data_IF_915349152937
#
_entry.id   IF_915349152937
#
_cell.length_a   1.000
_cell.length_b   1.000
_cell.length_c   1.000
_cell.angle_alpha   90.00
_cell.angle_beta   90.00
_cell.angle_gamma   90.00
#
_symmetry.space_group_name_H-M   'P 1'
#
loop_
_entity.id
_entity.type
_entity.pdbx_description
1 polymer ?
#
# COMPACT_ATOMS: atom_id res chain seq x y z
N UNK A 1 -15.82 16.09 -18.58
CA UNK A 1 -16.27 16.69 -16.70
C UNK A 1 -15.04 17.18 -16.65
N UNK A 2 -14.66 18.25 -15.88
CA UNK A 2 -13.65 18.81 -15.28
C UNK A 2 -13.59 18.29 -14.15
N UNK A 3 -12.04 17.69 -13.85
CA UNK A 3 -11.88 17.06 -12.97
C UNK A 3 -12.24 18.38 -11.61
N UNK A 4 -13.20 17.82 -10.34
CA UNK A 4 -13.05 18.32 -9.30
C UNK A 4 -11.92 18.18 -8.23
N UNK A 5 -11.39 19.08 -7.47
CA UNK A 5 -10.66 19.07 -6.82
C UNK A 5 -11.54 19.26 -5.08
N UNK A 6 -11.02 18.54 -4.38
CA UNK A 6 -11.06 18.34 -2.70
C UNK A 6 -9.93 18.29 -2.10
N UNK A 7 -10.41 19.24 -0.64
CA UNK A 7 -9.50 19.23 0.24
C UNK A 7 -9.88 17.95 1.43
N UNK A 8 -8.54 17.19 1.65
CA UNK A 8 -8.80 16.27 3.19
C UNK A 8 -7.53 16.74 4.07
N UNK A 9 -8.50 16.25 5.20
CA UNK A 9 -7.59 16.66 6.43
C UNK A 9 -5.96 17.20 6.58
N UNK A 10 -5.54 18.15 6.81
CA UNK A 10 -3.62 18.37 6.98
C UNK A 10 -3.66 18.90 5.49
N UNK A 11 -4.59 19.37 4.43
CA UNK A 11 -4.17 20.24 3.61
C UNK A 11 -4.00 19.35 2.32
N UNK A 12 -3.71 18.01 2.25
CA UNK A 12 -4.14 17.18 1.36
C UNK A 12 -5.16 17.46 0.42
N UNK A 13 -4.63 17.71 -0.78
CA UNK A 13 -5.74 17.95 -2.12
C UNK A 13 -5.46 16.77 -3.19
N UNK A 14 -7.14 16.13 -3.06
CA UNK A 14 -7.11 15.00 -4.50
C UNK A 14 -7.80 15.38 -5.35
N UNK A 15 -7.81 15.25 -6.47
CA UNK A 15 -8.44 15.48 -7.90
C UNK A 15 -9.79 14.33 -7.57
N UNK A 16 -10.89 14.45 -7.90
CA UNK A 16 -12.20 13.37 -8.14
C UNK A 16 -12.34 13.02 -9.77
N UNK A 17 -12.14 11.96 -9.67
CA UNK A 17 -12.53 10.98 -11.29
C UNK A 17 -13.77 10.06 -11.18
N UNK A 18 -14.81 9.83 -11.72
CA UNK A 18 -15.51 8.73 -11.57
C UNK A 18 -15.04 7.62 -11.87
N UNK A 19 -15.63 7.02 -10.75
CA UNK A 19 -15.97 6.21 -9.82
C UNK A 19 -15.33 5.42 -8.82
N UNK A 20 -14.35 5.31 -8.30
CA UNK A 20 -12.94 4.68 -7.39
C UNK A 20 -14.39 4.62 -6.21
N UNK A 21 -14.14 3.85 -5.22
CA UNK A 21 -14.88 3.54 -4.07
C UNK A 21 -14.35 4.67 -2.81
N UNK A 22 -13.19 4.72 -3.19
CA UNK A 22 -12.02 5.85 -2.15
C UNK A 22 -12.32 7.42 -2.28
N UNK A 23 -12.89 7.45 -3.64
CA UNK A 23 -13.26 8.86 -3.63
C UNK A 23 -15.07 9.38 -3.07
N UNK A 24 -15.61 8.46 -2.52
CA UNK A 24 -16.72 8.29 -2.23
C UNK A 24 -16.50 8.87 -0.41
N UNK A 25 -15.30 8.62 0.14
CA UNK A 25 -15.15 9.06 1.27
C UNK A 25 -14.70 10.40 1.16
N UNK A 26 -13.73 10.76 -0.09
CA UNK A 26 -12.68 12.06 -0.49
C UNK A 26 -13.80 12.68 -0.64
N UNK A 27 -15.02 13.02 -1.22
CA UNK A 27 -15.71 13.95 -1.48
C UNK A 27 -16.91 14.16 -0.27
N UNK A 28 -16.76 13.50 0.84
CA UNK A 28 -17.20 13.94 2.42
C UNK A 28 -16.02 14.45 3.22
N UNK A 29 -14.64 14.81 2.33
CA UNK A 29 -13.79 15.16 3.52
C UNK A 29 -12.96 14.25 4.22
N UNK A 30 -12.89 12.83 3.88
CA UNK A 30 -12.54 11.87 4.48
C UNK A 30 -11.54 10.85 3.99
N UNK A 31 -10.30 10.86 4.57
CA UNK A 31 -9.59 9.71 3.69
C UNK A 31 -10.63 8.13 4.33
N UNK A 32 -10.28 7.25 3.14
CA UNK A 32 -10.77 5.50 3.36
C UNK A 32 -9.67 5.11 4.20
N UNK A 33 -10.89 4.03 4.94
CA UNK A 33 -10.13 3.51 6.01
C UNK A 33 -9.72 4.10 7.19
N UNK A 34 -10.26 5.25 7.38
CA UNK A 34 -9.87 6.17 8.11
C UNK A 34 -9.11 5.77 9.83
N UNK A 35 -9.91 4.42 10.50
CA UNK A 35 -9.64 3.65 11.92
C UNK A 35 -8.47 3.28 11.49
N UNK A 36 -7.97 2.68 10.27
CA UNK A 36 -6.43 1.71 10.17
C UNK A 36 -5.31 3.64 9.81
N UNK A 37 -5.61 4.05 9.36
CA UNK A 37 -4.99 5.32 9.33
C UNK A 37 -4.74 5.73 10.70
N UNK A 38 -5.40 5.98 11.58
CA UNK A 38 -5.70 6.92 12.48
C UNK A 38 -4.89 5.92 13.49
N UNK A 39 -4.63 5.01 13.56
CA UNK A 39 -3.80 3.33 14.48
C UNK A 39 -2.85 3.81 13.90
N UNK A 40 -2.65 3.86 12.83
CA UNK A 40 -1.13 3.99 11.95
C UNK A 40 -0.43 5.22 12.30
N UNK A 41 -0.82 6.33 12.17
CA UNK A 41 -0.54 8.07 12.93
C UNK A 41 -0.28 7.89 14.26
N UNK A 42 -0.98 7.06 15.27
CA UNK A 42 -0.81 6.92 16.19
C UNK A 42 0.05 6.31 17.19
N UNK A 43 0.74 5.45 16.28
CA UNK A 43 1.48 3.88 16.74
C UNK A 43 2.40 4.07 15.80
N UNK A 44 2.79 4.51 14.39
CA UNK A 44 4.02 4.63 14.17
C UNK A 44 4.27 6.00 13.17
N UNK A 45 5.69 6.35 13.15
CA UNK A 45 6.42 7.63 12.88
C UNK A 45 7.56 7.50 12.76
N UNK A 46 8.42 7.77 11.42
CA UNK A 46 9.67 8.51 11.05
C UNK A 46 9.69 7.31 9.94
N UNK A 47 10.95 6.99 9.29
CA UNK A 47 11.41 5.75 8.05
C UNK A 47 10.82 6.00 6.93
N UNK A 48 10.78 5.01 6.34
CA UNK A 48 10.23 4.61 5.20
C UNK A 48 9.16 3.57 5.34
N UNK A 49 7.83 3.98 4.77
CA UNK A 49 6.58 3.52 4.67
C UNK A 49 6.74 2.89 2.93
N UNK A 50 6.12 1.96 3.21
CA UNK A 50 5.79 1.09 1.85
C UNK A 50 4.42 0.67 1.89
N UNK A 51 3.94 1.41 0.51
CA UNK A 51 2.75 1.36 0.25
C UNK A 51 2.13 0.66 -1.13
N UNK A 52 2.22 -0.39 -0.75
CA UNK A 52 1.49 -1.85 -1.72
C UNK A 52 -0.02 -2.11 -2.23
N UNK A 53 -0.04 -1.46 -3.23
CA UNK A 53 -1.17 -1.42 -4.04
C UNK A 53 -1.63 -0.10 -4.03
N UNK A 54 -0.92 1.10 -4.39
CA UNK A 54 -1.18 2.73 -3.73
C UNK A 54 -2.54 3.25 -4.66
N UNK A 55 -2.59 2.48 -5.83
CA UNK A 55 -4.13 3.17 -6.36
C UNK A 55 -3.75 4.50 -6.69
N UNK A 56 -4.56 5.49 -6.36
CA UNK A 56 -4.98 6.92 -6.65
C UNK A 56 -4.08 7.31 -5.24
N UNK A 57 -3.38 6.74 -4.26
CA UNK A 57 -2.79 7.60 -3.15
C UNK A 57 -3.56 7.56 -2.06
N UNK A 58 -4.46 7.42 -1.40
CA UNK A 58 -5.24 7.48 -0.43
C UNK A 58 -4.56 6.95 0.89
N UNK A 59 -3.76 5.79 0.74
CA UNK A 59 -2.76 5.81 2.11
C UNK A 59 -1.42 6.52 1.45
N UNK A 60 -0.91 6.38 0.79
CA UNK A 60 0.23 7.12 0.20
C UNK A 60 0.38 8.87 0.72
N UNK A 61 -0.68 9.35 0.40
CA UNK A 61 -0.79 11.06 0.90
C UNK A 61 -1.01 11.10 2.60
N UNK A 62 -1.66 10.36 3.02
CA UNK A 62 -2.11 10.37 4.84
C UNK A 62 -0.20 10.00 5.09
N UNK A 63 0.27 9.01 4.68
CA UNK A 63 1.48 8.50 4.88
C UNK A 63 2.62 9.82 4.96
N UNK A 64 2.67 10.33 3.37
CA UNK A 64 3.60 10.88 3.33
C UNK A 64 3.13 12.65 3.84
N UNK A 65 1.85 12.75 4.57
CA UNK A 65 1.51 14.31 5.26
C UNK A 65 1.67 14.01 7.04
N UNK A 66 1.67 13.13 7.44
CA UNK A 66 1.10 12.83 9.06
C UNK A 66 2.10 12.17 9.72
N UNK A 67 2.75 10.61 8.88
CA UNK A 67 3.76 9.59 9.31
C UNK A 67 5.15 9.40 8.66
N UNK A 68 5.19 9.63 7.50
CA UNK A 68 6.26 8.92 7.16
C UNK A 68 7.36 9.97 6.82
N UNK A 69 9.10 10.04 6.39
CA UNK A 69 9.97 10.39 6.59
C UNK A 69 10.01 10.59 4.57
N UNK A 70 9.79 8.98 4.22
CA UNK A 70 9.55 8.85 3.09
C UNK A 70 8.50 7.16 2.93
N UNK A 71 7.97 7.63 1.48
CA UNK A 71 6.75 6.60 0.89
C UNK A 71 7.28 6.02 -0.04
N UNK A 72 7.41 4.70 -0.25
CA UNK A 72 7.67 4.37 -1.66
C UNK A 72 5.75 3.42 -2.14
N UNK A 73 5.48 4.36 -3.04
CA UNK A 73 4.64 3.82 -3.53
C UNK A 73 3.81 2.98 -4.38
N UNK A 74 3.97 2.03 -4.37
CA UNK A 74 3.86 0.93 -5.21
C UNK A 74 2.37 0.61 -6.12
N UNK A 75 2.42 0.78 -7.29
CA UNK A 75 1.61 0.66 -7.99
C UNK A 75 1.28 0.56 -9.70
N UNK A 76 0.99 -0.88 -10.23
CA UNK A 76 1.32 -1.66 -11.52
C UNK A 76 0.58 -0.79 -12.40
N UNK A 77 -0.76 -0.67 -12.04
CA UNK A 77 -1.69 0.36 -13.27
C UNK A 77 -1.33 1.48 -13.62
N UNK A 78 -1.34 1.84 -14.98
CA UNK A 78 -0.45 3.12 -15.09
C UNK A 78 -1.48 4.48 -15.30
N UNK A 79 -2.80 4.32 -14.84
CA UNK A 79 -3.85 4.96 -14.73
C UNK A 79 -4.17 5.21 -13.58
N UNK A 80 -4.16 4.63 -12.68
CA UNK A 80 -3.56 4.56 -11.17
C UNK A 80 -2.44 5.42 -10.42
N UNK A 81 -1.63 5.37 -11.18
CA UNK A 81 0.33 5.89 -11.18
C UNK A 81 0.19 7.16 -11.47
N UNK A 82 -0.81 7.04 -12.73
CA UNK A 82 -0.89 8.62 -12.97
C UNK A 82 -1.60 9.52 -12.47
N UNK A 83 -2.77 9.26 -11.92
CA UNK A 83 -3.22 9.41 -10.63
C UNK A 83 -3.24 10.21 -9.23
N UNK A 84 -2.30 8.90 -9.32
CA UNK A 84 -1.67 9.12 -7.37
C UNK A 84 -0.71 9.96 -7.69
N UNK A 85 0.31 10.45 -8.72
CA UNK A 85 0.83 11.72 -8.74
C UNK A 85 0.93 12.72 -8.95
N UNK A 86 -0.50 13.23 -9.94
CA UNK A 86 -1.38 14.11 -9.94
C UNK A 86 -1.60 14.76 -8.48
N UNK A 87 -2.22 13.91 -7.75
CA UNK A 87 -2.54 14.07 -5.77
C UNK A 87 -1.43 14.20 -5.49
N UNK A 88 -0.27 13.58 -5.56
CA UNK A 88 1.17 14.14 -5.01
C UNK A 88 1.43 15.34 -4.53
N UNK A 89 1.29 16.05 -6.39
CA UNK A 89 1.72 17.16 -7.03
C UNK A 89 0.92 18.37 -6.58
N UNK A 90 -0.70 17.71 -6.34
CA UNK A 90 -0.99 18.80 -5.95
C UNK A 90 -1.23 19.56 -4.26
N UNK A 91 -0.61 18.51 -3.79
CA UNK A 91 -0.59 18.03 -2.33
C UNK A 91 0.81 18.91 -1.71
N UNK A 92 1.48 18.97 -2.92
CA UNK A 92 2.74 19.21 -1.91
C UNK A 92 4.46 18.43 -1.52
N UNK A 93 3.92 17.14 -1.95
CA UNK A 93 4.26 16.16 -0.87
C UNK A 93 5.54 14.70 -2.16
N UNK A 94 6.11 15.53 -3.22
CA UNK A 94 6.71 15.20 -3.96
C UNK A 94 7.77 14.45 -3.20
N UNK A 95 8.31 15.33 -2.88
CA UNK A 95 9.71 15.27 -2.02
C UNK A 95 9.70 14.20 -0.64
N UNK A 96 8.58 13.80 -0.51
CA UNK A 96 8.26 12.17 0.39
C UNK A 96 7.74 11.13 -0.43
N UNK A 97 7.37 11.16 -1.49
CA UNK A 97 6.71 10.00 -2.19
C UNK A 97 8.21 9.82 -3.72
N UNK A 98 8.18 8.31 -3.26
CA UNK A 98 8.86 7.69 -4.47
C UNK A 98 8.06 6.28 -5.48
N UNK A 99 7.61 7.01 -6.36
CA UNK A 99 6.14 5.95 -7.09
C UNK A 99 7.46 5.10 -7.93
N UNK A 100 6.76 3.66 -7.63
CA UNK A 100 7.35 2.01 -7.81
C UNK A 100 6.08 1.73 -8.88
N UNK A 101 6.19 2.12 -10.36
CA UNK A 101 5.04 1.29 -11.39
C UNK A 101 5.74 -0.12 -11.66
N UNK A 102 5.28 -1.21 -11.08
CA UNK A 102 5.30 -2.36 -10.76
C UNK A 102 4.46 -2.73 -9.64
N UNK A 103 4.25 -4.42 -10.35
CA UNK A 103 3.25 -5.58 -9.21
C UNK A 103 4.44 -6.03 -7.92
N UNK A 104 3.53 -6.60 -6.60
CA UNK A 104 4.28 -7.09 -5.84
C UNK A 104 4.21 -8.97 -6.49
N UNK A 105 5.17 -9.15 -6.17
CA UNK A 105 5.28 -10.90 -6.11
C UNK A 105 6.46 -11.36 -5.20
N UNK A 106 5.93 -12.57 -5.88
CA UNK A 106 7.92 -13.40 -4.79
C UNK A 106 8.77 -13.27 -5.81
N UNK A 107 9.21 -13.11 -7.04
CA UNK A 107 10.38 -12.82 -7.34
C UNK A 107 10.37 -11.76 -8.71
N UNK A 108 11.27 -11.37 -9.42
CA UNK A 108 11.19 -10.53 -9.81
C UNK A 108 10.98 -10.70 -11.30
N UNK A 109 9.96 -10.11 -11.78
CA UNK A 109 9.57 -10.92 -13.70
C UNK A 109 8.73 -10.09 -14.54
N UNK A 110 7.99 -10.32 -15.33
CA UNK A 110 6.61 -9.48 -15.96
C UNK A 110 5.46 -10.44 -15.70
N UNK A 111 4.39 -9.36 -15.85
CA UNK A 111 3.04 -9.76 -15.25
C UNK A 111 1.89 -8.79 -16.80
N UNK A 112 0.74 -9.33 -16.14
CA UNK A 112 -0.26 -8.15 -17.17
C UNK A 112 -1.62 -8.56 -15.70
N UNK A 113 -1.80 -7.08 -15.34
CA UNK A 113 -2.88 -6.28 -14.75
C UNK A 113 -4.36 -6.78 -15.30
N UNK A 114 -5.22 -7.73 -14.85
CA UNK A 114 -6.30 -7.94 -15.18
C UNK A 114 -7.76 -7.67 -14.54
N UNK A 115 -8.29 -6.53 -15.11
CA UNK A 115 -9.94 -5.88 -14.52
C UNK A 115 -10.70 -7.14 -14.04
N UNK A 116 -10.70 -6.84 -12.43
CA UNK A 116 -11.31 -8.35 -11.54
C UNK A 116 -13.19 -8.34 -12.59
N UNK A 117 -13.64 -6.73 -12.95
CA UNK A 117 -15.04 -6.95 -13.36
C UNK A 117 -15.69 -6.12 -12.55
N UNK A 118 -16.01 -6.23 -10.83
CA UNK A 118 -16.79 -6.07 -10.28
C UNK A 118 -16.88 -4.43 -9.44
N UNK A 119 -15.71 -4.09 -9.47
CA UNK A 119 -15.14 -2.76 -9.12
C UNK A 119 -14.26 -1.67 -9.63
N UNK A 120 -14.25 -0.50 -10.31
CA UNK A 120 -13.55 0.40 -10.91
C UNK A 120 -12.11 0.24 -9.99
N UNK A 121 -11.02 -0.25 -10.20
CA UNK A 121 -9.95 -0.16 -9.56
C UNK A 121 -9.05 -1.31 -8.69
N UNK A 122 -10.06 -2.61 -9.13
CA UNK A 122 -9.48 -3.50 -8.59
C UNK A 122 -9.21 -4.48 -10.12
N UNK A 123 -7.57 -5.19 -9.42
CA UNK A 123 -7.06 -6.07 -11.02
C UNK A 123 -6.28 -6.93 -10.43
N UNK A 124 -6.11 -7.88 -10.82
CA UNK A 124 -5.28 -9.05 -10.34
C UNK A 124 -3.86 -9.25 -11.32
N UNK A 125 -3.34 -9.38 -10.51
CA UNK A 125 -1.80 -10.06 -11.31
C UNK A 125 -2.33 -11.03 -12.08
N UNK A 126 -2.12 -11.52 -13.45
CA UNK A 126 -2.33 -12.71 -13.49
C UNK A 126 -0.35 -13.00 -15.31
N UNK A 127 -0.41 -14.16 -15.33
CA UNK A 127 0.74 -13.83 -16.41
C UNK A 127 0.54 -13.19 -17.81
N UNK A 128 1.65 -12.48 -17.90
CA UNK A 128 2.20 -11.99 -19.12
C UNK A 128 3.39 -10.97 -19.11
N UNK A 129 3.48 -9.55 -19.96
CA UNK A 129 4.18 -8.90 -20.29
C UNK A 129 4.54 -7.43 -20.11
N UNK A 130 2.94 -7.21 -19.36
CA UNK A 130 2.51 -5.66 -19.80
C UNK A 130 3.25 -5.29 -18.14
N UNK A 131 3.29 -5.82 -17.45
CA UNK A 131 3.54 -4.84 -16.11
C UNK A 131 5.03 -5.50 -15.16
N UNK A 132 5.84 -4.47 -15.17
CA UNK A 132 6.63 -5.28 -14.53
C UNK A 132 6.12 -5.60 -12.88
N UNK A 133 7.08 -6.93 -12.24
CA UNK A 133 7.07 -7.39 -11.16
C UNK A 133 8.00 -7.12 -10.69
N UNK A 134 7.92 -6.36 -9.41
CA UNK A 134 9.21 -6.65 -7.93
C UNK A 134 9.44 -7.12 -7.10
N UNK A 135 10.24 -7.43 -6.40
CA UNK A 135 9.83 -7.54 -4.56
C UNK A 135 9.74 -6.62 -3.57
N UNK A 136 9.24 -6.92 -2.34
CA UNK A 136 9.41 -6.19 -1.45
C UNK A 136 10.92 -5.91 -0.92
N UNK A 137 11.86 -6.96 -1.20
CA UNK A 137 13.55 -6.63 -0.93
C UNK A 137 14.17 -6.08 -2.06
N UNK A 138 13.20 -6.14 -3.35
CA UNK A 138 14.13 -5.24 -4.38
C UNK A 138 14.26 -3.76 -3.98
N UNK A 139 12.73 -3.21 -3.25
CA UNK A 139 12.71 -2.12 -3.25
C UNK A 139 13.58 -1.49 -1.78
N UNK A 140 14.58 -2.07 -1.45
CA UNK A 140 14.92 -1.74 0.07
C UNK A 140 16.18 -0.98 -0.82
N UNK A 141 16.27 -1.20 -2.64
CA UNK A 141 17.17 -0.42 -2.60
C UNK A 141 17.32 1.09 -3.05
N UNK A 142 15.86 1.46 -2.84
CA UNK A 142 15.00 3.14 -2.66
C UNK A 142 14.97 3.48 -1.59
N UNK A 143 14.74 2.36 -0.30
CA UNK A 143 14.96 3.30 0.91
C UNK A 143 15.56 4.42 1.22
N UNK A 144 15.75 5.45 1.75
CA UNK A 144 16.36 6.31 2.21
C UNK A 144 16.62 6.28 3.81
N UNK A 145 15.12 5.47 4.16
CA UNK A 145 15.56 5.38 5.43
C UNK A 145 15.46 3.26 6.11
N UNK A 146 15.14 2.98 7.44
CA UNK A 146 14.42 1.89 7.70
C UNK A 146 13.03 1.70 7.04
N UNK A 147 12.80 0.62 6.63
CA UNK A 147 11.54 0.56 6.83
C UNK A 147 10.75 0.27 7.93
N UNK A 148 9.78 1.22 8.69
CA UNK A 148 9.11 1.30 9.26
C UNK A 148 7.35 0.48 9.32
N UNK A 149 6.99 0.82 8.31
CA UNK A 149 5.66 0.44 8.02
C UNK A 149 5.53 0.07 6.40
N UNK A 150 5.15 -1.20 6.34
CA UNK A 150 4.26 -1.91 5.44
C UNK A 150 3.11 -2.33 4.99
N UNK A 151 2.11 -1.35 4.39
CA UNK A 151 0.76 -2.00 3.81
C UNK A 151 0.99 -2.80 2.84
N UNK A 152 -0.06 -4.22 2.32
CA UNK A 152 -0.14 -4.62 1.31
C UNK A 152 -2.04 -4.83 0.81
N UNK A 153 -2.08 -4.19 0.17
CA UNK A 153 -3.34 -4.44 -0.45
C UNK A 153 -3.04 -4.37 -1.79
N UNK A 154 -2.79 -5.69 -2.57
CA UNK A 154 -2.59 -5.87 -4.04
C UNK A 154 -3.30 -7.06 -4.77
N UNK A 155 -4.05 -7.19 -4.10
CA UNK A 155 -5.33 -7.97 -4.79
C UNK A 155 -4.75 -9.23 -5.42
N UNK A 156 -5.09 -9.82 -3.97
CA UNK A 156 -4.69 -11.48 -3.94
C UNK A 156 -3.33 -11.95 -4.24
N UNK A 157 -2.21 -11.20 -3.57
CA UNK A 157 -0.78 -11.20 -4.51
C UNK A 157 -0.01 -10.85 -3.09
N UNK A 158 -0.68 -10.71 -1.86
CA UNK A 158 -0.39 -10.14 -0.40
C UNK A 158 0.55 -11.79 -0.56
N UNK A 159 0.49 -12.97 -0.18
CA UNK A 159 1.05 -14.16 0.05
C UNK A 159 2.67 -13.98 -1.31
N UNK A 160 2.69 -13.92 -2.17
CA UNK A 160 3.43 -13.97 -3.13
C UNK A 160 4.45 -11.92 -2.45
N UNK A 161 3.91 -11.09 -2.02
CA UNK A 161 4.47 -10.25 -2.06
C UNK A 161 5.67 -10.68 -0.27
N UNK A 162 4.88 -11.17 0.50
CA UNK A 162 5.42 -11.39 1.52
C UNK A 162 6.44 -12.25 1.33
N UNK A 163 6.27 -13.46 -0.12
CA UNK A 163 7.61 -14.68 -0.11
C UNK A 163 9.01 -13.74 -0.29
N UNK A 164 8.22 -12.60 -1.35
CA UNK A 164 9.42 -11.82 -1.53
C UNK A 164 9.82 -10.52 -0.67
N UNK A 165 9.95 -10.94 0.69
CA UNK A 165 10.19 -9.47 2.00
C UNK A 165 10.99 -10.34 2.70
N UNK A 166 11.49 -11.66 2.24
CA UNK A 166 12.99 -12.06 3.24
C UNK A 166 13.97 -11.61 3.99
N UNK A 167 14.15 -10.66 3.41
CA UNK A 167 15.48 -9.71 3.37
C UNK A 167 14.95 -8.50 4.24
N UNK A 168 13.88 -7.44 3.72
CA UNK A 168 13.47 -6.68 4.90
C UNK A 168 12.77 -6.98 6.05
N UNK A 169 11.94 -8.40 6.22
CA UNK A 169 12.07 -9.04 7.26
C UNK A 169 12.72 -8.60 8.16
N UNK A 170 13.97 -9.48 7.53
CA UNK A 170 15.36 -9.54 8.78
C UNK A 170 15.76 -8.69 9.03
N UNK A 171 16.10 -7.47 8.13
CA UNK A 171 16.37 -6.08 8.20
C UNK A 171 16.21 -4.92 9.20
N UNK A 172 14.46 -5.02 8.66
CA UNK A 172 13.89 -3.55 9.45
C UNK A 172 13.03 -4.18 10.31
N UNK A 173 12.76 -5.37 10.24
CA UNK A 173 11.48 -5.41 11.30
C UNK A 173 9.94 -5.22 11.28
N UNK A 174 9.46 -3.97 9.67
CA UNK A 174 8.39 -3.24 10.04
C UNK A 174 7.05 -3.81 10.54
N UNK A 175 6.59 -2.86 10.88
CA UNK A 175 4.59 -3.62 11.32
C UNK A 175 4.08 -3.21 9.59
N UNK A 176 3.57 -4.63 9.48
CA UNK A 176 2.71 -4.77 8.70
C UNK A 176 1.15 -5.09 8.80
N UNK A 177 0.90 -4.37 7.69
CA UNK A 177 -0.72 -4.24 7.62
C UNK A 177 -1.41 -4.99 6.19
N UNK A 178 -1.49 -6.02 6.08
CA UNK A 178 -2.06 -6.84 5.41
C UNK A 178 -3.45 -7.08 4.77
N UNK A 179 -4.27 -6.89 3.98
CA UNK A 179 -5.45 -7.45 3.87
C UNK A 179 -5.55 -8.44 3.35
N UNK A 180 -6.07 -9.84 4.21
CA UNK A 180 -6.40 -11.14 3.91
C UNK A 180 -7.55 -11.30 3.78
N UNK A 181 -8.29 -11.90 2.62
CA UNK A 181 -9.51 -11.89 2.30
C UNK A 181 -10.42 -13.51 3.28
N UNK A 182 -9.04 -14.16 2.86
CA UNK A 182 -10.02 -15.56 3.38
C UNK A 182 -9.34 -16.37 4.80
N UNK A 183 -9.29 -17.60 4.98
CA UNK A 183 -9.13 -17.94 6.17
C UNK A 183 -7.28 -18.53 5.40
N UNK A 184 -7.52 -19.13 4.02
CA UNK A 184 -6.65 -19.70 3.86
C UNK A 184 -5.37 -18.81 3.19
N UNK A 185 -5.12 -17.16 3.20
CA UNK A 185 -4.50 -16.27 3.24
C UNK A 185 -3.86 -16.09 4.55
N UNK A 186 -5.23 -15.99 5.61
CA UNK A 186 -4.64 -15.74 6.68
C UNK A 186 -3.53 -16.42 7.36
N UNK A 187 -4.12 -18.39 6.84
CA UNK A 187 -3.01 -19.31 7.45
C UNK A 187 -1.55 -19.16 6.90
N UNK A 188 -1.34 -18.82 5.21
CA UNK A 188 -0.27 -18.57 5.12
C UNK A 188 0.47 -17.55 4.97
N UNK A 189 -0.26 -16.19 5.63
CA UNK A 189 0.72 -15.33 6.20
C UNK A 189 1.17 -15.44 7.34
N UNK A 190 0.42 -16.24 8.46
CA UNK A 190 0.68 -16.68 9.56
C UNK A 190 1.79 -17.77 9.75
N UNK A 191 1.87 -18.70 8.54
CA UNK A 191 3.07 -19.87 8.30
C UNK A 191 4.07 -18.78 7.86
N UNK A 192 4.28 -17.72 7.29
CA UNK A 192 5.47 -17.24 6.52
C UNK A 192 6.03 -16.18 7.98
N UNK A 193 5.20 -15.84 8.61
CA UNK A 193 5.51 -14.79 9.45
C UNK A 193 6.06 -15.46 10.68
N UNK A 194 4.75 -15.90 10.93
CA UNK A 194 5.58 -16.30 12.49
C UNK A 194 7.33 -16.74 12.53
N UNK A 195 7.84 -17.70 11.99
CA UNK A 195 9.00 -18.18 12.38
C UNK A 195 10.19 -16.60 12.03
N UNK A 196 9.70 -15.62 11.19
CA UNK A 196 10.01 -14.46 11.61
C UNK A 196 9.92 -13.57 13.00
N UNK A 197 9.16 -14.38 13.42
CA UNK A 197 8.94 -13.60 15.12
C UNK A 197 7.57 -12.51 15.08
N UNK A 198 7.08 -12.45 13.93
CA UNK A 198 5.74 -11.99 14.00
C UNK A 198 4.18 -12.34 14.90
N UNK A 199 3.65 -11.65 15.53
CA UNK A 199 2.53 -12.01 15.78
C UNK A 199 1.39 -10.93 15.03
N UNK A 200 0.29 -11.71 14.92
CA UNK A 200 -1.19 -11.00 14.26
C UNK A 200 -1.69 -9.90 15.37
N UNK A 201 -2.07 -9.12 15.60
CA UNK A 201 -2.48 -8.12 16.97
C UNK A 201 -3.78 -7.53 16.75
N UNK A 202 -4.34 -7.01 15.46
CA UNK A 202 -5.12 -6.19 15.52
C UNK A 202 -6.08 -6.31 13.54
N UNK A 203 -7.50 -6.29 13.79
CA UNK A 203 -8.14 -6.06 12.26
C UNK A 203 -8.67 -5.10 12.18
N UNK A 204 -8.82 -4.11 11.16
CA UNK A 204 -9.30 -3.76 10.71
C UNK A 204 -10.31 -3.41 9.35
N UNK A 205 -11.48 -3.03 9.21
CA UNK A 205 -12.31 -2.92 8.39
C UNK A 205 -13.07 -3.84 8.05
N UNK A 206 -14.11 -3.23 7.22
CA UNK A 206 -14.11 -4.47 6.02
C UNK A 206 -14.20 -5.34 5.31
N UNK A 207 -13.20 -5.34 4.77
CA UNK A 207 -11.71 -5.54 4.14
C UNK A 207 -10.70 -5.92 5.40
N UNK A 208 -10.93 -7.23 5.49
CA UNK A 208 -9.94 -7.22 6.83
C UNK A 208 -8.73 -6.83 6.42
N UNK A 209 -8.20 -5.94 7.00
CA UNK A 209 -6.70 -5.51 7.12
C UNK A 209 -6.16 -5.93 8.11
N UNK A 210 -5.22 -7.25 8.95
CA UNK A 210 -4.72 -7.21 9.77
C UNK A 210 -3.04 -6.81 9.48
N UNK A 211 -2.98 -5.92 11.21
CA UNK A 211 -1.71 -5.68 12.20
C UNK A 211 -0.87 -6.80 11.97
N UNK A 212 0.20 -7.52 11.53
CA UNK A 212 1.60 -7.58 12.21
C UNK A 212 2.72 -7.04 12.91
N UNK A 213 2.93 -7.21 13.79
CA UNK A 213 4.30 -6.80 14.70
C UNK A 213 4.73 -7.29 15.55
N UNK A 214 6.43 -7.57 15.06
CA UNK A 214 7.46 -8.33 15.65
C UNK A 214 7.62 -8.68 17.22
N UNK A 215 7.03 -9.46 17.65
CA UNK A 215 7.45 -9.13 19.33
C UNK A 215 8.76 -9.27 19.95
N UNK A 216 8.88 -7.54 20.46
CA UNK A 216 10.51 -7.69 20.92
C UNK A 216 10.48 -8.96 22.41
N UNK A 217 11.68 -9.81 21.86
CA UNK A 217 12.42 -11.24 22.80
C UNK A 217 12.46 -10.36 23.83
#
# INVERSE_FOLDING_TARGET
MSAQTVSLPGGVLVTIQPPLHQQKQWLKGRYYEAPLLAHIRKHYRGGTFIDGGACIGNHTLFFAAFCAQQVLAVEPVERNMAHLLENVRLSGLQDKVTPVRAALGALPGRGAMLHAGRMHGEYNLVAGDAVDVTTLDALLALCLYPVTVVKLDVQWTEIAALQGAAALLKRDHPALFIELMTLGELAAADDILRPCGYTRTLKFGGSPTYEYVRSNG
#
